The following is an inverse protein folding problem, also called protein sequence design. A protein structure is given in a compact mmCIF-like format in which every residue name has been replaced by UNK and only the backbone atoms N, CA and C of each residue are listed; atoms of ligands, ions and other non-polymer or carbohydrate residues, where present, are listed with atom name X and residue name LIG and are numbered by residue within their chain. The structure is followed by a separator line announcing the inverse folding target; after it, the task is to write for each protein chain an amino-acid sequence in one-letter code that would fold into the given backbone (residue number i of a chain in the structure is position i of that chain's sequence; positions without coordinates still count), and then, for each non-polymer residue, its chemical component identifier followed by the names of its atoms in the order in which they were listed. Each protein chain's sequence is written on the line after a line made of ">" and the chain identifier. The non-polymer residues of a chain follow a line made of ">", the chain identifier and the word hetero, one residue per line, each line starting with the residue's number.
data_IF_297015580372
#
_entry.id   IF_297015580372
#
_cell.length_a   1.000
_cell.length_b   1.000
_cell.length_c   1.000
_cell.angle_alpha   90.00
_cell.angle_beta   90.00
_cell.angle_gamma   90.00
#
_symmetry.space_group_name_H-M   'P 1'
#
loop_
_entity.id
_entity.type
_entity.pdbx_description
1 polymer ?
#
# COMPACT_ATOMS: atom_id res chain seq x y z
N UNK A 1 16.09 29.56 -1.53
CA UNK A 1 15.89 28.67 -0.28
C UNK A 1 14.49 27.88 -0.58
N UNK A 2 14.27 26.82 -1.41
CA UNK A 2 13.06 26.25 -1.19
C UNK A 2 12.03 25.80 -0.28
N UNK A 3 11.07 26.40 0.12
CA UNK A 3 9.86 26.02 0.89
C UNK A 3 9.78 24.64 1.04
N UNK A 4 9.55 23.90 2.43
CA UNK A 4 9.66 22.99 2.30
C UNK A 4 7.90 22.09 2.41
N UNK A 5 7.57 21.02 1.12
CA UNK A 5 6.34 20.67 0.84
C UNK A 5 5.68 19.66 2.42
N UNK A 6 4.49 20.02 2.84
CA UNK A 6 3.94 19.94 3.94
C UNK A 6 3.10 18.35 3.82
N UNK A 7 3.23 17.55 2.42
CA UNK A 7 2.63 16.84 2.02
C UNK A 7 3.11 15.57 2.13
N UNK A 8 4.32 15.54 2.58
CA UNK A 8 4.89 14.34 2.74
C UNK A 8 5.00 13.78 4.11
N UNK A 9 4.93 14.19 5.17
CA UNK A 9 5.03 13.02 6.64
C UNK A 9 3.81 12.31 7.02
N UNK A 10 2.18 12.90 6.44
CA UNK A 10 1.50 11.90 6.58
C UNK A 10 1.60 10.77 6.11
N UNK A 11 2.42 10.80 4.94
CA UNK A 11 1.81 9.57 4.29
C UNK A 11 2.64 8.46 4.23
N UNK A 12 4.26 9.45 4.83
CA UNK A 12 5.31 8.39 5.19
C UNK A 12 4.79 7.23 6.56
N UNK A 13 4.05 8.09 7.24
CA UNK A 13 3.18 7.63 9.03
C UNK A 13 2.76 6.29 8.53
N UNK A 14 1.49 6.41 7.61
CA UNK A 14 0.74 5.44 6.83
C UNK A 14 1.31 4.10 6.89
N UNK A 15 2.93 4.58 5.48
CA UNK A 15 3.48 3.71 4.91
C UNK A 15 3.60 2.63 6.00
N UNK A 16 4.63 3.52 6.80
CA UNK A 16 5.26 2.72 8.02
C UNK A 16 4.30 1.64 8.97
N UNK A 17 3.39 2.43 9.07
CA UNK A 17 2.53 1.58 9.53
C UNK A 17 1.77 0.41 8.94
N UNK A 18 1.62 0.23 7.75
CA UNK A 18 1.42 -0.80 6.81
C UNK A 18 2.63 -1.75 7.53
N UNK A 19 4.09 -1.35 7.25
CA UNK A 19 4.98 -2.33 7.19
C UNK A 19 5.33 -2.76 8.18
N UNK A 20 5.10 -2.00 9.50
CA UNK A 20 4.95 -3.27 10.43
C UNK A 20 4.08 -3.70 10.45
N UNK A 21 2.74 -3.90 10.59
CA UNK A 21 1.62 -4.76 10.29
C UNK A 21 1.96 -5.83 9.71
N UNK A 22 2.48 -5.86 8.56
CA UNK A 22 2.54 -6.77 7.33
C UNK A 22 4.05 -7.50 8.55
N UNK A 23 4.88 -7.13 8.67
CA UNK A 23 6.07 -8.11 9.45
C UNK A 23 5.49 -8.79 10.90
N UNK A 24 4.84 -7.85 11.84
CA UNK A 24 4.11 -8.33 12.78
C UNK A 24 3.16 -9.27 12.47
N UNK A 25 2.69 -9.58 11.84
CA UNK A 25 1.60 -10.54 11.09
C UNK A 25 2.06 -11.92 10.49
N UNK A 26 3.25 -11.77 10.09
CA UNK A 26 3.94 -12.74 9.30
C UNK A 26 3.24 -12.93 7.58
N UNK A 27 2.94 -11.68 7.32
CA UNK A 27 1.86 -11.42 6.12
C UNK A 27 3.14 -11.75 4.72
N UNK A 28 2.71 -12.82 3.79
CA UNK A 28 3.31 -13.33 3.16
C UNK A 28 3.08 -12.92 1.70
N UNK A 29 2.34 -12.47 1.41
CA UNK A 29 1.51 -11.49 0.00
C UNK A 29 0.55 -11.29 0.59
N UNK A 30 0.16 -9.83 -0.34
CA UNK A 30 -0.93 -9.02 -0.78
C UNK A 30 -1.96 -9.31 -1.60
N UNK A 31 -3.04 -9.96 -1.55
CA UNK A 31 -3.60 -10.09 -2.48
C UNK A 31 -4.85 -8.56 -2.70
N UNK A 32 -4.18 -8.17 -4.34
CA UNK A 32 -5.48 -6.77 -4.66
C UNK A 32 -6.47 -7.22 -5.59
N UNK A 33 -7.54 -7.05 -5.29
CA UNK A 33 -9.20 -6.97 -5.71
C UNK A 33 -9.35 -5.70 -6.71
N UNK A 34 -9.91 -5.81 -7.83
CA UNK A 34 -10.02 -5.10 -8.60
C UNK A 34 -10.93 -5.36 -9.93
N UNK A 35 -12.15 -4.80 -10.35
CA UNK A 35 -12.91 -5.54 -11.32
C UNK A 35 -12.37 -4.38 -12.49
N UNK A 36 -12.48 -4.89 -13.48
CA UNK A 36 -11.70 -4.20 -15.31
C UNK A 36 -13.07 -2.92 -15.51
N UNK A 37 -12.42 -2.64 -16.63
CA UNK A 37 -13.35 -1.71 -17.48
C UNK A 37 -14.58 -2.75 -17.58
N UNK A 38 -14.87 -3.79 -18.22
CA UNK A 38 -15.62 -4.39 -18.58
C UNK A 38 -16.51 -5.48 -17.21
N UNK A 39 -15.95 -5.33 -16.04
CA UNK A 39 -16.89 -5.20 -14.95
C UNK A 39 -16.35 -6.86 -14.49
N UNK A 40 -15.14 -7.39 -15.07
CA UNK A 40 -14.89 -8.85 -14.49
C UNK A 40 -13.93 -8.60 -13.60
N UNK A 41 -14.40 -9.45 -12.29
CA UNK A 41 -13.66 -9.69 -11.03
C UNK A 41 -11.76 -10.07 -11.04
N UNK A 42 -10.75 -9.31 -11.10
CA UNK A 42 -9.35 -10.27 -11.29
C UNK A 42 -8.83 -9.16 -10.06
N UNK A 43 -8.13 -10.12 -9.72
CA UNK A 43 -6.90 -10.25 -8.86
C UNK A 43 -5.48 -10.07 -9.19
N UNK A 44 -4.27 -9.66 -8.13
CA UNK A 44 -3.13 -9.58 -8.54
C UNK A 44 -2.59 -9.81 -6.91
N UNK A 45 -1.22 -10.93 -7.13
CA UNK A 45 -0.44 -10.85 -5.88
C UNK A 45 1.13 -10.31 -6.04
N UNK A 46 0.80 -9.39 -4.60
CA UNK A 46 2.38 -8.99 -4.40
C UNK A 46 3.08 -9.80 -2.98
N UNK A 47 4.83 -9.83 -3.14
CA UNK A 47 5.20 -10.01 -2.42
C UNK A 47 5.58 -9.03 -1.87
N UNK A 48 5.71 -8.53 -0.36
CA UNK A 48 6.43 -7.16 0.17
C UNK A 48 7.92 -7.23 -0.44
#
# INVERSE_FOLDING_TARGET
>A
MSSPSHGGAAREKQQEFVMRTLEERDIRFVRLWFTDVLGFLKSVAIAP
#
